data_IF_529600603937
#
_entry.id   IF_529600603937
#
_cell.length_a   1.000
_cell.length_b   1.000
_cell.length_c   1.000
_cell.angle_alpha   90.00
_cell.angle_beta   90.00
_cell.angle_gamma   90.00
#
_symmetry.space_group_name_H-M   'P 1'
#
loop_
_entity.id
_entity.type
_entity.pdbx_description
1 polymer ?
#
# COMPACT_ATOMS: atom_id res chain seq x y z
N UNK A 1 26.44 -38.93 13.71
CA UNK A 1 25.17 -39.31 13.91
C UNK A 1 24.91 -37.86 14.79
N UNK A 2 25.72 -37.30 15.68
CA UNK A 2 25.55 -36.28 16.48
C UNK A 2 25.40 -34.67 15.59
N UNK A 3 26.31 -34.47 14.56
CA UNK A 3 26.37 -33.27 14.22
C UNK A 3 24.93 -33.52 13.04
N UNK A 4 24.49 -34.64 12.89
CA UNK A 4 23.51 -34.45 12.02
C UNK A 4 21.98 -34.00 12.45
N UNK A 5 21.58 -34.81 13.67
CA UNK A 5 20.64 -34.39 14.64
C UNK A 5 20.61 -32.55 14.41
N UNK A 6 21.91 -31.90 15.25
CA UNK A 6 22.01 -30.80 15.59
C UNK A 6 21.45 -29.65 14.11
N UNK A 7 21.91 -30.35 12.90
CA UNK A 7 21.77 -29.47 11.78
C UNK A 7 20.15 -29.94 11.47
N UNK A 8 19.45 -30.79 11.72
CA UNK A 8 18.01 -31.30 11.44
C UNK A 8 17.38 -30.65 12.80
N UNK A 9 17.63 -30.03 14.03
CA UNK A 9 17.13 -29.64 14.90
C UNK A 9 17.47 -28.08 14.40
N UNK A 10 18.44 -27.49 13.83
CA UNK A 10 18.39 -25.79 13.81
C UNK A 10 17.75 -26.25 12.31
N UNK A 11 17.41 -26.70 11.12
CA UNK A 11 16.26 -26.42 10.06
C UNK A 11 14.91 -26.44 10.61
N UNK A 12 14.58 -27.48 11.79
CA UNK A 12 13.62 -27.26 12.28
C UNK A 12 13.05 -26.05 12.65
N UNK A 13 13.86 -25.62 13.27
CA UNK A 13 13.64 -24.14 14.21
C UNK A 13 13.58 -23.15 12.96
N UNK A 14 14.50 -23.42 12.09
CA UNK A 14 14.61 -21.97 10.94
C UNK A 14 13.59 -21.99 10.30
N UNK A 15 12.54 -23.79 10.05
CA UNK A 15 11.18 -23.88 9.71
C UNK A 15 9.94 -22.61 10.03
N UNK A 16 10.37 -23.75 11.86
CA UNK A 16 9.36 -23.13 12.32
C UNK A 16 9.41 -21.25 12.79
N UNK A 17 9.97 -20.90 12.75
CA UNK A 17 10.46 -19.32 12.91
C UNK A 17 10.37 -18.27 11.47
N UNK A 18 10.08 -19.72 10.23
CA UNK A 18 9.56 -18.93 8.47
C UNK A 18 8.74 -19.46 8.26
N UNK A 19 7.61 -19.92 9.68
CA UNK A 19 6.36 -20.31 9.43
C UNK A 19 5.63 -19.25 9.20
N UNK A 20 5.44 -19.02 8.22
CA UNK A 20 4.90 -17.55 7.46
C UNK A 20 3.52 -17.22 8.64
N UNK A 21 3.45 -16.33 9.12
CA UNK A 21 2.37 -15.93 9.59
C UNK A 21 1.05 -15.89 8.99
N UNK A 22 0.36 -16.85 9.01
CA UNK A 22 -0.47 -17.15 8.12
C UNK A 22 -1.69 -16.74 9.21
N UNK A 23 -2.49 -15.60 8.59
CA UNK A 23 -3.37 -14.85 8.81
C UNK A 23 -4.24 -15.79 8.76
N UNK A 24 -4.96 -16.14 10.30
CA UNK A 24 -6.30 -16.95 10.85
C UNK A 24 -7.28 -17.06 9.52
N UNK A 25 -7.68 -18.20 8.89
CA UNK A 25 -8.01 -18.46 7.41
C UNK A 25 -9.55 -17.22 7.88
N UNK A 26 -10.19 -17.41 9.07
CA UNK A 26 -11.21 -16.23 9.19
C UNK A 26 -10.90 -15.01 9.33
N UNK A 27 -9.51 -14.48 9.22
CA UNK A 27 -9.34 -12.87 8.71
C UNK A 27 -9.17 -12.69 7.49
N UNK A 28 -8.93 -13.61 7.21
CA UNK A 28 -8.57 -13.25 5.27
C UNK A 28 -10.15 -13.22 4.36
N UNK A 29 -11.28 -14.08 5.67
CA UNK A 29 -12.70 -14.06 4.89
C UNK A 29 -13.55 -12.60 5.27
N UNK A 30 -13.21 -12.16 6.24
CA UNK A 30 -13.64 -10.53 6.80
C UNK A 30 -13.12 -9.65 6.08
N UNK A 31 -12.19 -9.69 5.02
CA UNK A 31 -11.61 -8.90 4.59
C UNK A 31 -11.22 -8.69 2.91
N UNK A 32 -12.72 -9.22 1.95
CA UNK A 32 -12.40 -9.95 0.34
C UNK A 32 -12.48 -8.61 -0.06
N UNK A 33 -11.30 -8.42 -0.59
CA UNK A 33 -10.74 -7.18 -1.47
C UNK A 33 -11.28 -6.83 -2.72
N UNK A 34 -11.64 -7.87 -3.29
CA UNK A 34 -11.93 -8.11 -4.80
C UNK A 34 -13.18 -7.71 -4.76
N UNK A 35 -14.45 -7.98 -3.80
CA UNK A 35 -15.85 -7.89 -3.78
C UNK A 35 -16.20 -6.66 -2.86
N UNK A 36 -15.39 -6.44 -1.59
CA UNK A 36 -15.35 -5.31 -0.93
C UNK A 36 -15.12 -4.32 -1.72
N UNK A 37 -13.81 -3.78 -2.33
CA UNK A 37 -13.56 -3.09 -2.91
C UNK A 37 -13.53 -2.87 -4.27
N UNK A 38 -12.45 -3.56 -5.06
CA UNK A 38 -12.72 -3.55 -6.45
C UNK A 38 -13.68 -3.15 -6.95
N UNK A 39 -15.14 -4.40 -6.93
CA UNK A 39 -16.19 -4.70 -7.54
C UNK A 39 -16.84 -3.16 -7.21
N UNK A 40 -16.57 -2.21 -6.21
CA UNK A 40 -17.55 -1.15 -6.03
C UNK A 40 -17.11 0.13 -6.57
N UNK A 41 -15.80 -0.07 -6.70
CA UNK A 41 -15.21 1.46 -6.94
C UNK A 41 -13.94 1.15 -8.11
N UNK A 42 -14.71 0.30 -9.16
CA UNK A 42 -13.58 -0.20 -10.13
C UNK A 42 -12.66 1.13 -10.94
N UNK A 43 -13.12 2.09 -11.17
CA UNK A 43 -12.88 3.33 -12.14
C UNK A 43 -11.89 4.49 -10.92
N UNK A 44 -12.74 4.37 -9.63
CA UNK A 44 -12.10 5.18 -8.97
C UNK A 44 -10.77 4.88 -8.03
N UNK A 45 -10.55 3.75 -8.43
CA UNK A 45 -9.26 2.56 -8.02
C UNK A 45 -8.58 2.53 -9.36
N UNK A 46 -8.48 2.85 -10.70
CA UNK A 46 -8.18 3.07 -11.74
C UNK A 46 -7.38 4.29 -12.07
N UNK A 47 -8.44 5.18 -11.61
CA UNK A 47 -7.60 6.39 -11.25
C UNK A 47 -6.41 6.43 -10.01
N UNK A 48 -7.02 6.18 -8.95
CA UNK A 48 -5.99 6.06 -8.18
C UNK A 48 -4.75 5.64 -8.34
N UNK A 49 -4.38 4.79 -9.32
CA UNK A 49 -3.78 3.54 -9.72
C UNK A 49 -2.65 4.48 -10.91
N UNK A 50 -3.46 5.45 -11.63
CA UNK A 50 -3.08 6.50 -12.87
C UNK A 50 -2.36 7.71 -12.33
N UNK A 51 -2.76 7.97 -10.62
CA UNK A 51 -2.24 8.82 -9.96
C UNK A 51 -0.72 8.51 -9.31
N UNK A 52 -1.12 7.21 -9.00
CA UNK A 52 0.72 6.92 -8.59
C UNK A 52 1.51 6.94 -10.21
N UNK A 53 0.94 6.10 -11.05
CA UNK A 53 1.56 6.43 -12.60
C UNK A 53 2.53 7.95 -12.59
N UNK A 54 1.35 8.52 -12.43
CA UNK A 54 2.08 10.57 -13.17
C UNK A 54 2.76 10.73 -12.23
N UNK A 55 2.81 10.49 -10.59
CA UNK A 55 3.69 10.83 -9.52
C UNK A 55 4.99 10.19 -9.89
N UNK A 56 4.68 8.84 -10.25
CA UNK A 56 6.08 7.98 -10.63
C UNK A 56 6.98 9.00 -11.80
N UNK A 57 6.44 9.08 -12.63
CA UNK A 57 6.65 9.75 -13.90
C UNK A 57 7.36 10.89 -13.91
N UNK A 58 6.83 12.05 -12.31
CA UNK A 58 7.15 13.49 -12.47
C UNK A 58 8.23 13.10 -11.47
N UNK A 59 8.41 12.25 -10.69
CA UNK A 59 9.51 12.37 -9.67
C UNK A 59 11.10 11.24 -9.66
N UNK A 60 10.49 10.11 -10.74
CA UNK A 60 11.04 8.98 -10.66
C UNK A 60 10.96 8.80 -12.08
N UNK A 61 11.25 9.49 -13.49
CA UNK A 61 11.91 9.50 -14.48
C UNK A 61 12.25 8.13 -15.19
N UNK A 62 11.94 7.02 -15.83
CA UNK A 62 12.53 6.46 -16.16
C UNK A 62 12.39 5.24 -15.32
N UNK A 63 11.95 5.21 -14.17
CA UNK A 63 11.89 3.67 -13.21
C UNK A 63 10.51 3.05 -13.06
N UNK A 64 10.83 2.19 -12.54
CA UNK A 64 9.58 1.09 -12.58
C UNK A 64 8.63 1.88 -11.66
N UNK A 65 7.31 1.39 -11.75
CA UNK A 65 6.49 2.23 -10.76
C UNK A 65 6.54 1.75 -9.35
N UNK A 66 6.90 2.51 -8.66
CA UNK A 66 7.08 2.41 -6.73
C UNK A 66 6.14 3.94 -6.47
N UNK A 67 6.12 3.65 -5.06
CA UNK A 67 5.79 4.92 -4.10
C UNK A 67 7.19 5.18 -3.38
N UNK A 68 7.90 6.18 -4.61
CA UNK A 68 9.34 6.98 -3.22
C UNK A 68 8.22 8.06 -2.05
N UNK A 69 8.69 7.12 -0.70
CA UNK A 69 8.24 8.12 0.11
C UNK A 69 9.09 8.99 0.28
N UNK A 70 10.33 9.39 0.01
CA UNK A 70 11.17 10.99 0.11
C UNK A 70 9.89 11.88 -0.18
N UNK A 71 9.31 11.39 -1.21
CA UNK A 71 8.26 12.50 -2.19
C UNK A 71 7.12 12.93 -1.23
N UNK A 72 6.49 12.08 -0.61
CA UNK A 72 5.14 12.43 0.31
C UNK A 72 5.33 11.94 1.43
N UNK A 73 5.44 13.47 2.31
CA UNK A 73 5.89 13.28 3.73
C UNK A 73 4.87 13.93 4.57
N UNK A 74 4.06 14.46 3.96
CA UNK A 74 2.83 15.34 4.43
C UNK A 74 1.66 14.91 3.92
N UNK A 75 0.77 13.90 4.19
CA UNK A 75 -0.23 13.47 3.14
C UNK A 75 -1.13 13.84 4.09
N UNK A 76 -1.55 14.27 5.31
CA UNK A 76 -2.74 14.90 5.98
C UNK A 76 -3.05 16.43 5.80
N UNK A 77 -1.93 16.98 5.40
CA UNK A 77 -1.94 18.44 5.16
C UNK A 77 -1.92 17.94 3.37
N UNK A 78 -1.25 17.77 2.63
CA UNK A 78 -1.45 17.62 1.35
C UNK A 78 -2.87 16.94 1.02
N UNK A 79 -3.60 15.84 1.50
CA UNK A 79 -5.01 15.78 1.39
C UNK A 79 -5.96 16.84 1.83
N UNK A 80 -5.73 17.46 2.76
CA UNK A 80 -6.77 18.55 3.36
C UNK A 80 -6.62 19.76 2.41
N UNK A 81 -5.38 20.19 1.37
CA UNK A 81 -5.00 20.77 0.65
C UNK A 81 -5.93 19.91 -0.82
N UNK A 82 -6.57 19.60 -1.46
CA UNK A 82 -6.74 19.01 -2.16
C UNK A 82 -8.24 18.46 -1.97
N UNK A 83 -8.57 18.61 -0.54
CA UNK A 83 -9.89 18.58 -0.07
C UNK A 83 -10.49 19.69 -0.42
N UNK A 84 -9.97 20.93 -0.15
CA UNK A 84 -10.61 22.70 -0.21
C UNK A 84 -10.83 22.41 -1.92
N UNK A 85 -9.63 21.67 -3.25
CA UNK A 85 -10.74 21.85 -3.78
C UNK A 85 -10.80 20.78 -4.98
N UNK A 86 -11.69 19.91 -3.86
CA UNK A 86 -12.85 19.02 -4.60
C UNK A 86 -13.73 18.95 -5.55
N UNK A 87 -13.55 17.92 -6.34
CA UNK A 87 -14.63 18.53 -7.61
C UNK A 87 -14.21 18.94 -9.51
N UNK A 88 -12.64 19.60 -9.06
CA UNK A 88 -12.17 20.09 -9.85
C UNK A 88 -10.50 19.22 -10.20
N UNK A 89 -10.25 19.63 -11.38
CA UNK A 89 -8.45 18.88 -12.02
C UNK A 89 -7.68 19.72 -11.63
N UNK A 90 -6.68 19.04 -11.04
CA UNK A 90 -5.19 19.72 -10.63
C UNK A 90 -4.45 20.16 -11.84
N UNK A 91 -3.34 21.25 -11.75
CA UNK A 91 -2.45 21.56 -12.78
C UNK A 91 -1.39 20.13 -13.14
N UNK A 92 -1.39 18.97 -12.53
CA UNK A 92 -1.37 18.05 -13.29
C UNK A 92 -2.23 17.18 -13.99
N UNK A 93 -3.26 17.45 -14.11
CA UNK A 93 -4.05 17.21 -14.72
C UNK A 93 -4.67 15.48 -14.09
N UNK A 94 -4.77 15.67 -12.91
CA UNK A 94 -5.21 14.88 -12.02
C UNK A 94 -6.11 15.20 -11.36
N UNK A 95 -7.19 14.78 -11.30
CA UNK A 95 -8.74 15.50 -10.02
C UNK A 95 -8.01 15.49 -8.44
N UNK A 96 -8.51 16.95 -7.80
CA UNK A 96 -8.02 16.75 -6.22
C UNK A 96 -8.75 15.35 -5.96
N UNK A 97 -9.65 14.84 -6.23
CA UNK A 97 -10.73 13.59 -5.47
C UNK A 97 -10.12 12.69 -5.70
N UNK A 98 -9.33 12.48 -6.56
CA UNK A 98 -8.33 10.62 -6.46
C UNK A 98 -7.24 11.39 -5.71
N UNK A 99 -6.44 12.52 -5.81
CA UNK A 99 -5.72 12.38 -4.81
C UNK A 99 -5.73 13.11 -3.45
N UNK A 100 -7.02 13.83 -2.64
CA UNK A 100 -7.63 12.53 -1.79
C UNK A 100 -7.39 11.49 -1.01
N UNK A 101 -8.21 10.93 -1.75
CA UNK A 101 -8.35 9.09 -2.00
C UNK A 101 -6.96 8.65 -1.90
N UNK A 102 -5.87 9.06 -2.93
CA UNK A 102 -4.35 8.25 -2.77
C UNK A 102 -4.08 8.59 -1.62
N UNK A 103 -4.07 10.07 -0.70
CA UNK A 103 -3.34 10.75 0.17
C UNK A 103 -3.72 9.82 1.30
N UNK A 104 -5.26 9.59 1.81
CA UNK A 104 -5.98 8.69 2.50
C UNK A 104 -5.44 7.41 2.62
N UNK A 105 -5.56 7.22 1.59
CA UNK A 105 -4.64 5.46 1.17
C UNK A 105 -3.27 5.01 2.02
N UNK A 106 -2.60 6.55 1.55
CA UNK A 106 -0.96 5.92 1.88
C UNK A 106 -1.09 6.80 3.12
N UNK A 107 -1.86 7.69 4.08
CA UNK A 107 -1.99 7.71 5.66
C UNK A 107 -1.99 6.51 5.93
N UNK A 108 -3.11 5.67 5.61
CA UNK A 108 -3.77 4.70 6.44
C UNK A 108 -3.04 3.32 6.28
N UNK A 109 -1.68 3.74 5.07
CA UNK A 109 -0.93 2.46 5.00
C UNK A 109 0.39 2.06 6.10
N UNK A 110 0.77 3.79 6.18
CA UNK A 110 1.78 3.94 6.93
C UNK A 110 1.43 3.55 8.59
N UNK A 111 0.52 3.85 8.86
CA UNK A 111 -0.03 4.13 10.16
C UNK A 111 -0.10 2.09 10.81
N UNK A 112 -0.70 1.70 9.71
CA UNK A 112 -0.84 -0.03 9.51
C UNK A 112 0.86 -0.67 9.74
N UNK A 113 1.11 0.14 9.06
CA UNK A 113 3.11 -0.66 8.99
C UNK A 113 3.65 0.07 10.33
N UNK A 114 3.07 1.29 10.82
CA UNK A 114 3.73 1.04 12.31
C UNK A 114 3.15 0.19 13.33
N UNK A 115 1.93 -0.40 13.46
CA UNK A 115 1.04 -1.26 14.11
C UNK A 115 1.87 -2.83 14.17
N UNK A 116 2.91 -3.09 12.52
CA UNK A 116 2.96 -4.03 12.62
C UNK A 116 4.19 -4.59 12.87
N UNK A 117 5.41 -3.14 13.49
CA UNK A 117 6.63 -3.32 13.90
C UNK A 117 6.60 -2.91 14.91
#
# INVERSE_FOLDING_TARGET
MKKLQGFVEKRIQEIKETEIIKQPEEERKTAPIYSGVLRYFPDAIKEVARCSYKGNIQHNPNKKLHWDRSKSGDELDALTRHLLQAGTIDTDGVRHSVKVAWRALANLQKELEQIET
#
